data_IF_036397196943
#
_entry.id   IF_036397196943
#
_cell.length_a   1.000
_cell.length_b   1.000
_cell.length_c   1.000
_cell.angle_alpha   90.00
_cell.angle_beta   90.00
_cell.angle_gamma   90.00
#
_symmetry.space_group_name_H-M   'P 1'
#
loop_
_entity.id
_entity.type
_entity.pdbx_description
1 polymer ?
#
# COMPACT_ATOMS: atom_id res chain seq x y z
N UNK A 1 2.60 -9.71 36.97
CA UNK A 1 3.74 -10.67 35.87
C UNK A 1 2.66 -10.03 34.19
N UNK A 2 3.60 -9.71 33.74
CA UNK A 2 3.10 -9.44 32.61
C UNK A 2 3.53 -10.91 31.46
N UNK A 3 1.93 -11.61 30.73
CA UNK A 3 1.90 -12.68 30.31
C UNK A 3 2.76 -12.37 28.91
N UNK A 4 4.04 -13.59 28.66
CA UNK A 4 4.57 -13.41 27.18
C UNK A 4 3.55 -13.23 26.26
N UNK A 5 4.06 -12.49 25.38
CA UNK A 5 3.15 -12.73 23.97
C UNK A 5 3.46 -13.50 23.19
N UNK A 6 1.61 -13.72 22.83
CA UNK A 6 1.80 -15.21 21.65
C UNK A 6 2.79 -15.23 20.80
N UNK A 7 3.69 -16.02 20.79
CA UNK A 7 4.99 -16.49 20.08
C UNK A 7 3.79 -16.28 18.39
N UNK A 8 4.12 -15.35 16.87
CA UNK A 8 3.60 -15.57 15.47
C UNK A 8 3.31 -17.18 15.33
N UNK A 9 2.62 -17.78 14.69
CA UNK A 9 2.59 -18.96 13.64
C UNK A 9 3.33 -18.69 12.66
N UNK A 10 4.49 -18.51 13.29
CA UNK A 10 6.21 -18.81 11.85
C UNK A 10 5.48 -19.81 10.74
N UNK A 11 4.83 -20.77 11.00
CA UNK A 11 4.76 -22.25 10.01
C UNK A 11 3.67 -21.84 9.12
N UNK A 12 2.47 -20.70 9.41
CA UNK A 12 1.62 -19.97 8.43
C UNK A 12 1.54 -19.15 7.93
N UNK A 13 2.71 -18.54 8.26
CA UNK A 13 3.15 -16.48 8.04
C UNK A 13 4.22 -17.65 6.82
N UNK A 14 4.59 -17.97 6.89
CA UNK A 14 5.95 -18.48 5.63
C UNK A 14 5.07 -19.32 4.83
N UNK A 15 4.38 -20.34 5.16
CA UNK A 15 4.05 -20.78 4.14
C UNK A 15 2.39 -20.12 3.14
N UNK A 16 2.17 -19.28 4.09
CA UNK A 16 1.27 -17.95 3.00
C UNK A 16 2.12 -17.32 2.02
N UNK A 17 3.48 -16.58 2.86
CA UNK A 17 4.30 -15.52 1.68
C UNK A 17 4.72 -16.66 0.50
N UNK A 18 5.40 -18.07 1.05
CA UNK A 18 5.56 -18.84 0.22
C UNK A 18 4.94 -19.41 -0.86
N UNK A 19 3.63 -19.48 -1.04
CA UNK A 19 2.52 -19.65 -1.98
C UNK A 19 2.69 -18.50 -2.74
N UNK A 20 2.14 -17.11 -2.01
CA UNK A 20 2.35 -15.83 -2.40
C UNK A 20 3.43 -15.58 -3.48
N UNK A 21 4.40 -15.69 -3.02
CA UNK A 21 5.79 -15.85 -3.54
C UNK A 21 5.98 -16.75 -5.05
N UNK A 22 5.59 -17.65 -5.09
CA UNK A 22 5.43 -19.16 -6.30
C UNK A 22 4.04 -18.04 -7.02
N UNK A 23 2.73 -17.59 -6.44
CA UNK A 23 1.99 -17.18 -7.65
C UNK A 23 2.77 -16.17 -8.59
N UNK A 24 3.20 -15.43 -7.65
CA UNK A 24 3.83 -14.01 -8.08
C UNK A 24 5.08 -14.00 -9.32
N UNK A 25 5.89 -15.68 -8.77
CA UNK A 25 6.69 -15.97 -9.80
C UNK A 25 6.17 -16.39 -11.12
N UNK A 26 4.82 -17.47 -10.97
CA UNK A 26 4.11 -17.80 -12.15
C UNK A 26 3.59 -16.54 -12.48
N UNK A 27 2.98 -15.85 -12.09
CA UNK A 27 2.49 -14.60 -12.61
C UNK A 27 3.97 -13.59 -14.05
N UNK A 28 4.64 -13.21 -13.30
CA UNK A 28 5.89 -13.15 -13.76
C UNK A 28 6.50 -13.83 -15.42
N UNK A 29 6.41 -15.38 -15.22
CA UNK A 29 6.54 -16.09 -16.05
C UNK A 29 5.82 -16.15 -16.82
N UNK A 30 4.55 -15.90 -17.03
CA UNK A 30 3.45 -15.73 -17.95
C UNK A 30 3.72 -14.60 -18.43
N UNK A 31 4.19 -13.47 -17.54
CA UNK A 31 4.33 -12.13 -18.63
C UNK A 31 5.22 -12.00 -19.48
N UNK A 32 6.16 -12.44 -19.23
CA UNK A 32 7.35 -12.56 -19.93
C UNK A 32 6.84 -13.35 -21.59
N UNK A 33 6.22 -14.40 -21.44
CA UNK A 33 5.78 -15.04 -22.58
C UNK A 33 5.05 -14.08 -23.73
N UNK A 34 5.77 -13.70 -24.99
CA UNK A 34 4.88 -12.50 -25.50
C UNK A 34 3.85 -13.29 -26.32
N UNK A 35 3.48 -14.31 -25.85
CA UNK A 35 2.13 -14.84 -26.66
C UNK A 35 1.19 -15.48 -25.70
N UNK A 36 1.30 -14.53 -24.72
CA UNK A 36 0.12 -14.36 -23.49
C UNK A 36 -1.66 -13.93 -23.85
N UNK A 37 -2.51 -14.65 -23.44
CA UNK A 37 -3.70 -14.32 -23.60
C UNK A 37 -3.78 -13.10 -23.44
N UNK A 38 -4.27 -11.85 -24.51
CA UNK A 38 -4.63 -10.70 -24.54
C UNK A 38 -6.16 -10.17 -24.62
N UNK A 39 -7.27 -10.28 -23.61
CA UNK A 39 -8.10 -9.33 -23.97
C UNK A 39 -8.44 -8.41 -24.22
N UNK A 40 -8.27 -7.89 -25.66
CA UNK A 40 -8.79 -6.13 -25.77
C UNK A 40 -10.32 -6.10 -25.53
N UNK A 41 -10.48 -5.33 -24.35
CA UNK A 41 -12.29 -4.50 -24.32
C UNK A 41 -11.63 -3.46 -24.95
N UNK A 42 -12.79 -3.39 -26.57
CA UNK A 42 -12.58 -2.52 -27.38
C UNK A 42 -12.31 -1.03 -26.80
N UNK A 43 -11.63 0.01 -27.38
CA UNK A 43 -11.41 1.42 -27.04
C UNK A 43 -10.03 1.85 -26.56
N UNK A 44 -9.85 2.48 -25.44
CA UNK A 44 -9.33 2.95 -24.95
C UNK A 44 -8.56 2.28 -23.86
N UNK A 45 -9.00 1.29 -23.67
CA UNK A 45 -9.47 0.14 -22.45
C UNK A 45 -7.68 -0.54 -22.03
N UNK A 46 -7.78 -0.70 -20.85
CA UNK A 46 -6.00 -1.45 -20.60
C UNK A 46 -6.34 -2.55 -20.80
N UNK A 47 -5.35 -3.69 -21.55
CA UNK A 47 -5.68 -4.76 -22.16
C UNK A 47 -5.66 -5.99 -20.81
N UNK A 48 -6.48 -6.28 -20.90
CA UNK A 48 -7.15 -7.39 -20.02
C UNK A 48 -6.07 -8.86 -20.20
N UNK A 49 -4.64 -9.03 -19.43
CA UNK A 49 -3.95 -10.65 -19.54
C UNK A 49 -4.57 -11.70 -18.57
N UNK A 50 -4.48 -13.00 -18.59
CA UNK A 50 -4.02 -13.65 -17.42
C UNK A 50 -3.53 -13.33 -16.09
N UNK A 51 -2.20 -12.72 -16.52
CA UNK A 51 -1.38 -11.97 -14.88
C UNK A 51 -2.21 -11.10 -14.58
N UNK A 52 -3.47 -10.43 -14.64
CA UNK A 52 -4.40 -9.77 -13.87
C UNK A 52 -5.35 -10.74 -12.75
N UNK A 53 -6.08 -11.68 -13.55
CA UNK A 53 -6.65 -12.25 -12.96
C UNK A 53 -6.15 -13.05 -12.20
N UNK A 54 -4.80 -13.75 -12.01
CA UNK A 54 -3.83 -13.98 -11.11
C UNK A 54 -3.29 -13.47 -10.00
N UNK A 55 -2.94 -11.81 -10.57
CA UNK A 55 -2.25 -10.97 -9.56
C UNK A 55 -3.99 -11.28 -8.70
N UNK A 56 -5.13 -10.69 -8.95
CA UNK A 56 -6.28 -10.51 -8.11
C UNK A 56 -6.83 -12.05 -7.38
N UNK A 57 -6.50 -13.13 -8.01
CA UNK A 57 -6.61 -14.28 -7.03
C UNK A 57 -5.38 -14.46 -5.67
N UNK A 58 -4.29 -14.06 -6.31
CA UNK A 58 -3.14 -13.75 -4.96
C UNK A 58 -3.49 -12.51 -3.94
N UNK A 59 -4.07 -11.42 -4.52
CA UNK A 59 -4.73 -10.37 -3.65
C UNK A 59 -5.53 -10.84 -2.34
N UNK A 60 -6.72 -12.02 -3.21
CA UNK A 60 -7.85 -12.43 -2.03
C UNK A 60 -7.12 -13.09 -1.67
N UNK A 61 -5.94 -14.68 -1.85
CA UNK A 61 -5.59 -15.20 -0.65
C UNK A 61 -4.75 -14.36 0.20
N UNK A 62 -4.41 -13.87 -0.28
CA UNK A 62 -3.10 -12.82 1.23
C UNK A 62 -4.11 -12.22 1.90
N UNK A 63 -5.16 -11.35 1.63
CA UNK A 63 -5.78 -10.77 2.20
C UNK A 63 -6.75 -11.41 2.88
N UNK A 64 -7.36 -12.71 2.61
CA UNK A 64 -8.10 -13.55 3.77
C UNK A 64 -7.39 -14.45 4.60
N UNK A 65 -5.91 -14.68 4.40
CA UNK A 65 -4.80 -16.10 5.27
C UNK A 65 -4.82 -14.19 5.88
N UNK A 66 -4.07 -12.94 5.65
CA UNK A 66 -4.20 -12.00 6.70
C UNK A 66 -5.35 -11.83 7.85
N UNK A 67 -6.55 -11.82 7.16
CA UNK A 67 -7.71 -11.93 8.23
C UNK A 67 -7.80 -13.32 8.92
N UNK A 68 -7.52 -13.91 8.52
CA UNK A 68 -7.81 -15.73 9.40
C UNK A 68 -6.59 -15.36 10.40
N UNK A 69 -5.36 -15.13 10.46
CA UNK A 69 -4.44 -15.08 11.08
C UNK A 69 -4.87 -14.35 12.40
N UNK A 70 -4.96 -12.77 11.94
CA UNK A 70 -4.79 -11.59 12.86
C UNK A 70 -6.57 -12.00 13.83
N UNK A 71 -7.53 -12.58 13.31
CA UNK A 71 -8.73 -13.36 13.81
C UNK A 71 -8.34 -14.00 15.36
N UNK A 72 -7.21 -15.36 14.85
CA UNK A 72 -6.83 -15.82 15.66
C UNK A 72 -6.12 -15.53 16.53
N UNK A 73 -5.47 -13.95 16.78
CA UNK A 73 -4.90 -13.54 17.55
C UNK A 73 -6.08 -13.33 18.84
N UNK A 74 -5.21 -13.72 20.33
CA UNK A 74 -6.37 -13.85 21.44
C UNK A 74 -7.17 -12.38 22.06
N UNK A 75 -6.04 -11.14 21.48
CA UNK A 75 -6.58 -9.49 21.49
C UNK A 75 -7.66 -9.32 20.22
N UNK A 76 -7.70 -9.85 19.57
CA UNK A 76 -9.01 -9.65 18.67
C UNK A 76 -10.11 -10.20 18.77
N UNK A 77 -9.95 -10.88 19.77
CA UNK A 77 -11.76 -11.70 20.47
C UNK A 77 -12.04 -10.64 21.19
N UNK A 78 -11.42 -9.66 21.80
CA UNK A 78 -12.22 -8.63 22.72
C UNK A 78 -12.15 -6.93 22.14
N UNK A 79 -12.03 -7.10 21.05
CA UNK A 79 -11.70 -6.11 19.79
C UNK A 79 -12.64 -5.69 19.25
N UNK A 80 -13.47 -4.63 19.50
CA UNK A 80 -14.94 -4.74 18.19
C UNK A 80 -15.04 -4.23 17.22
N UNK A 81 -15.17 -4.84 16.38
CA UNK A 81 -14.72 -4.63 14.89
C UNK A 81 -15.73 -3.76 13.94
N UNK A 82 -15.21 -3.56 12.97
CA UNK A 82 -16.19 -2.24 11.80
C UNK A 82 -17.60 -3.27 11.16
N UNK A 83 -18.46 -3.49 11.28
CA UNK A 83 -19.83 -4.35 11.23
C UNK A 83 -20.07 -3.77 9.61
N UNK A 84 -20.28 -4.28 8.62
CA UNK A 84 -21.47 -4.27 7.99
C UNK A 84 -22.17 -4.89 7.64
N UNK A 85 -23.46 -4.49 7.48
CA UNK A 85 -25.03 -4.97 7.70
C UNK A 85 -25.16 -5.65 6.41
N UNK A 86 -24.69 -6.40 5.68
CA UNK A 86 -25.35 -6.49 3.64
C UNK A 86 -26.22 -7.53 4.34
N UNK A 87 -27.77 -6.21 5.12
CA UNK A 87 -28.83 -7.28 4.84
C UNK A 87 -28.94 -8.02 6.39
N UNK A 88 -29.26 -9.35 5.77
CA UNK A 88 -28.97 -10.63 6.79
C UNK A 88 -27.76 -11.37 7.62
N UNK A 89 -26.71 -10.74 6.69
CA UNK A 89 -25.39 -10.83 6.98
C UNK A 89 -24.68 -9.78 7.67
N UNK A 90 -24.06 -10.28 8.43
CA UNK A 90 -23.11 -9.10 9.48
C UNK A 90 -22.22 -9.58 9.31
N UNK A 91 -21.27 -8.86 8.50
CA UNK A 91 -19.49 -9.11 8.14
C UNK A 91 -19.04 -8.14 9.13
N UNK A 92 -18.07 -8.94 9.75
CA UNK A 92 -16.99 -7.95 10.14
C UNK A 92 -15.91 -7.69 9.36
N UNK A 93 -15.66 -6.77 9.12
CA UNK A 93 -14.17 -6.50 8.03
C UNK A 93 -13.29 -5.80 9.39
N UNK A 94 -12.01 -6.61 8.65
CA UNK A 94 -10.84 -5.80 9.70
C UNK A 94 -9.97 -4.76 8.08
N UNK A 95 -10.54 -3.87 7.93
CA UNK A 95 -9.89 -3.49 6.70
C UNK A 95 -8.60 -2.81 6.75
N UNK A 96 -8.12 -2.55 8.16
CA UNK A 96 -7.05 -2.08 7.94
C UNK A 96 -5.75 -3.55 7.98
N UNK A 97 -6.33 -4.65 7.71
CA UNK A 97 -5.44 -5.89 8.20
C UNK A 97 -4.76 -6.71 6.70
N UNK A 98 -6.07 -6.45 5.62
CA UNK A 98 -5.81 -7.11 4.34
C UNK A 98 -5.72 -6.16 3.35
N UNK A 99 -5.28 -4.68 2.99
CA UNK A 99 -5.08 -3.67 2.62
C UNK A 99 -3.66 -3.72 1.99
N UNK A 100 -2.58 -3.39 3.25
CA UNK A 100 -1.30 -3.61 3.53
C UNK A 100 -0.37 -5.15 2.24
N UNK A 101 -1.49 -6.84 2.39
CA UNK A 101 -0.73 -7.75 2.13
C UNK A 101 -1.14 -7.44 0.45
N UNK A 102 -2.26 -7.45 0.42
CA UNK A 102 -2.97 -7.02 -1.19
C UNK A 102 -1.90 -5.87 -2.08
N UNK A 103 -1.78 -4.71 -1.43
CA UNK A 103 -1.20 -3.56 -1.67
C UNK A 103 0.54 -4.51 -2.42
N UNK A 104 1.17 -5.31 -1.10
CA UNK A 104 2.31 -5.38 -1.93
C UNK A 104 2.71 -6.31 -2.95
N UNK A 105 1.17 -7.13 -3.20
CA UNK A 105 1.37 -8.09 -4.29
C UNK A 105 1.52 -6.93 -5.78
N UNK A 106 -0.22 -6.43 -5.00
CA UNK A 106 -0.16 -5.14 -6.41
C UNK A 106 0.84 -4.26 -6.88
N UNK A 107 1.48 -3.77 -5.76
CA UNK A 107 3.09 -2.79 -5.85
C UNK A 107 4.21 -3.55 -6.42
N UNK A 108 4.35 -5.08 -6.08
CA UNK A 108 5.18 -6.01 -6.98
C UNK A 108 4.95 -5.93 -7.96
N UNK A 109 3.95 -5.98 -8.53
CA UNK A 109 3.65 -6.35 -9.95
C UNK A 109 3.38 -5.35 -10.50
N UNK A 110 3.23 -3.73 -10.02
CA UNK A 110 2.86 -2.94 -10.86
C UNK A 110 4.32 -2.20 -11.04
N UNK A 111 5.06 -2.27 -9.82
CA UNK A 111 6.65 -2.08 -9.93
C UNK A 111 7.79 -3.00 -10.99
N UNK A 112 7.72 -4.05 -11.33
CA UNK A 112 7.79 -4.76 -11.80
C UNK A 112 8.17 -4.84 -13.55
N UNK A 113 7.05 -4.12 -14.06
CA UNK A 113 6.43 -3.39 -15.36
C UNK A 113 7.20 -1.99 -16.03
N UNK A 114 7.86 -1.59 -14.93
CA UNK A 114 8.46 -0.14 -14.97
C UNK A 114 9.89 -0.94 -15.39
N UNK A 115 10.36 -1.27 -15.98
CA UNK A 115 11.60 -2.49 -15.62
C UNK A 115 11.63 -3.09 -17.51
N UNK A 116 12.38 -2.42 -18.66
CA UNK A 116 12.73 -2.92 -19.72
C UNK A 116 13.75 -4.29 -20.20
N UNK A 117 13.02 -5.04 -21.06
CA UNK A 117 14.23 -6.23 -21.99
C UNK A 117 15.47 -6.34 -21.34
N UNK A 118 16.47 -5.16 -20.73
CA UNK A 118 18.16 -6.64 -20.87
C UNK A 118 17.99 -6.36 -19.52
N UNK A 119 16.67 -6.09 -18.45
CA UNK A 119 16.63 -6.14 -17.31
C UNK A 119 16.12 -6.89 -16.24
N UNK A 120 14.99 -7.68 -17.34
CA UNK A 120 13.87 -8.20 -16.61
C UNK A 120 13.66 -8.81 -15.77
N UNK A 121 14.82 -9.93 -15.80
CA UNK A 121 14.88 -11.05 -14.87
C UNK A 121 15.69 -10.46 -13.49
N UNK A 122 16.78 -10.05 -13.60
CA UNK A 122 16.95 -9.11 -12.78
C UNK A 122 15.87 -8.42 -11.98
N UNK A 123 14.68 -7.65 -12.15
CA UNK A 123 14.32 -7.23 -12.16
C UNK A 123 12.64 -7.97 -11.12
N UNK A 124 12.60 -9.46 -11.64
CA UNK A 124 11.91 -10.05 -11.71
C UNK A 124 12.59 -10.29 -10.05
N UNK A 125 13.27 -11.35 -9.89
CA UNK A 125 13.88 -11.54 -8.72
C UNK A 125 13.88 -10.35 -7.97
N UNK A 126 14.39 -9.87 -8.16
CA UNK A 126 14.96 -8.35 -7.20
C UNK A 126 12.92 -8.21 -6.58
N UNK A 127 11.78 -8.31 -7.36
CA UNK A 127 10.49 -8.31 -7.03
C UNK A 127 9.69 -8.99 -6.29
N UNK A 128 10.81 -10.31 -6.28
CA UNK A 128 10.19 -11.31 -5.35
C UNK A 128 10.85 -11.20 -4.18
N UNK A 129 11.62 -11.07 -4.14
CA UNK A 129 12.72 -10.88 -2.95
C UNK A 129 12.00 -9.57 -2.28
N UNK A 130 12.14 -8.24 -2.18
CA UNK A 130 11.61 -7.57 -2.35
C UNK A 130 9.72 -7.83 -1.61
N UNK A 131 9.17 -8.66 -2.29
CA UNK A 131 7.63 -9.01 -2.02
C UNK A 131 7.83 -9.46 -0.83
N UNK A 132 8.62 -10.63 -0.82
CA UNK A 132 8.61 -11.61 0.42
C UNK A 132 9.26 -10.68 1.63
N UNK A 133 10.04 -10.64 1.21
CA UNK A 133 9.98 -9.21 2.63
C UNK A 133 9.38 -8.41 3.20
N UNK A 134 8.63 -7.91 1.94
CA UNK A 134 7.52 -6.46 2.25
C UNK A 134 6.69 -7.56 3.21
N UNK A 135 6.19 -8.39 2.55
CA UNK A 135 5.32 -9.10 2.85
C UNK A 135 4.99 -10.03 4.43
N UNK A 136 6.56 -10.79 4.37
CA UNK A 136 6.34 -11.38 5.96
C UNK A 136 6.38 -10.62 6.88
N UNK A 137 7.04 -9.11 6.51
CA UNK A 137 7.85 -7.90 7.90
C UNK A 137 6.08 -7.49 7.72
N UNK A 138 5.25 -7.05 7.04
CA UNK A 138 3.79 -6.79 7.19
C UNK A 138 2.96 -7.78 7.89
N UNK A 139 3.25 -8.88 7.85
CA UNK A 139 2.62 -10.06 8.49
C UNK A 139 2.96 -9.98 10.04
N UNK A 140 3.87 -9.90 10.50
CA UNK A 140 4.68 -10.08 11.73
C UNK A 140 4.21 -8.55 12.10
N UNK A 141 4.55 -7.82 11.54
CA UNK A 141 4.65 -6.24 12.13
C UNK A 141 2.78 -5.78 12.47
N UNK A 142 1.89 -6.63 11.33
CA UNK A 142 0.35 -6.64 12.22
C UNK A 142 0.08 -7.06 13.25
N UNK A 143 1.05 -8.42 13.25
CA UNK A 143 0.99 -9.06 14.65
C UNK A 143 1.65 -8.60 16.02
N UNK A 144 2.17 -8.18 16.14
CA UNK A 144 3.34 -7.10 16.91
C UNK A 144 2.33 -5.98 17.81
N UNK A 145 2.34 -5.43 16.22
CA UNK A 145 0.97 -3.97 16.58
C UNK A 145 0.16 -4.28 17.00
N UNK A 146 -0.14 -5.29 17.60
CA UNK A 146 -1.84 -6.05 18.15
C UNK A 146 -1.04 -5.75 19.90
N UNK A 147 0.14 -6.27 19.94
CA UNK A 147 0.66 -6.68 21.36
C UNK A 147 0.18 -5.54 22.51
N UNK A 148 0.23 -6.30 23.79
CA UNK A 148 -0.30 -4.95 24.94
C UNK A 148 1.33 -4.05 25.15
N UNK A 149 2.35 -4.84 25.09
CA UNK A 149 3.85 -4.25 25.35
C UNK A 149 3.91 -2.93 24.67
N UNK A 150 3.92 -1.67 25.09
CA UNK A 150 3.90 -0.23 24.11
C UNK A 150 5.30 0.03 23.09
N UNK A 151 6.29 -0.54 23.98
CA UNK A 151 7.84 -0.87 22.66
C UNK A 151 7.68 -1.09 21.85
N UNK A 152 7.15 -2.78 21.85
CA UNK A 152 6.96 -3.15 20.83
C UNK A 152 5.96 -3.01 19.74
N UNK A 153 4.63 -2.48 20.16
CA UNK A 153 3.46 -1.54 19.45
C UNK A 153 4.30 -0.71 18.72
N UNK A 154 4.98 -0.25 19.26
CA UNK A 154 5.59 1.15 18.98
C UNK A 154 6.90 1.16 17.12
N UNK A 155 7.24 0.17 17.87
CA UNK A 155 8.56 -0.46 16.96
C UNK A 155 7.61 -1.26 15.62
N UNK A 156 6.69 -1.99 15.71
CA UNK A 156 5.56 -2.49 14.95
C UNK A 156 5.24 -1.55 14.08
N UNK A 157 4.30 -0.40 14.63
CA UNK A 157 4.17 0.30 14.05
C UNK A 157 4.39 1.56 13.29
N UNK A 158 6.05 1.39 13.42
CA UNK A 158 6.70 1.74 12.81
C UNK A 158 7.19 1.57 11.38
N UNK A 159 7.34 0.11 11.61
CA UNK A 159 7.85 -0.68 10.57
C UNK A 159 6.40 -1.21 9.27
N UNK A 160 4.84 -0.87 9.79
CA UNK A 160 4.39 -0.71 8.43
C UNK A 160 4.02 0.73 7.98
N UNK A 161 4.20 1.45 8.92
CA UNK A 161 4.23 2.75 8.38
C UNK A 161 5.45 2.68 7.48
N UNK A 162 6.70 2.15 7.54
CA UNK A 162 7.76 2.33 6.77
C UNK A 162 7.25 1.52 5.25
N UNK A 163 6.69 0.49 5.72
CA UNK A 163 6.41 -0.34 4.16
C UNK A 163 5.39 0.14 3.67
N UNK A 164 4.22 1.29 4.04
CA UNK A 164 2.97 1.49 3.43
C UNK A 164 3.23 2.77 2.86
N UNK A 165 4.58 3.98 3.20
CA UNK A 165 5.37 4.69 2.06
C UNK A 165 6.15 3.91 0.97
N UNK A 166 6.64 2.52 1.34
CA UNK A 166 7.54 1.89 0.20
C UNK A 166 6.40 1.62 -0.52
N UNK A 167 5.31 0.72 -0.45
CA UNK A 167 4.16 0.24 -1.33
C UNK A 167 3.66 1.87 -2.10
N UNK A 168 3.23 2.93 -1.16
CA UNK A 168 2.59 3.92 -2.01
C UNK A 168 3.76 4.75 -3.19
N UNK A 169 5.09 4.63 -2.98
CA UNK A 169 6.26 5.17 -3.71
C UNK A 169 5.70 4.17 -5.07
N UNK A 170 5.95 2.45 -4.90
CA UNK A 170 5.71 1.88 -5.78
C UNK A 170 4.46 1.74 -6.78
N UNK A 171 3.84 2.41 -6.31
CA UNK A 171 2.43 2.29 -7.20
C UNK A 171 2.06 3.95 -7.62
N UNK A 172 2.64 4.66 -6.84
CA UNK A 172 2.43 6.33 -7.33
C UNK A 172 3.37 5.87 -8.99
N UNK A 173 4.48 5.52 -8.53
CA UNK A 173 5.96 5.80 -9.95
C UNK A 173 5.01 4.41 -10.98
N UNK A 174 4.67 3.48 -10.62
CA UNK A 174 3.98 2.73 -11.60
C UNK A 174 3.13 3.09 -12.42
N UNK A 175 2.12 3.90 -11.37
CA UNK A 175 1.01 4.85 -12.50
C UNK A 175 1.44 5.65 -12.95
N UNK A 176 2.09 6.59 -12.36
CA UNK A 176 2.83 7.80 -13.19
C UNK A 176 3.52 7.01 -14.67
N UNK A 177 4.25 5.88 -14.51
CA UNK A 177 5.08 5.24 -15.50
C UNK A 177 4.03 4.69 -16.96
N UNK A 178 2.84 4.24 -16.55
CA UNK A 178 1.67 4.16 -17.54
C UNK A 178 1.09 4.65 -18.18
N UNK A 179 1.31 5.92 -18.31
CA UNK A 179 1.19 7.21 -19.13
C UNK A 179 -0.23 6.70 -19.71
N UNK A 180 -1.27 6.39 -18.88
CA UNK A 180 -2.46 6.36 -19.56
C UNK A 180 -3.59 7.67 -19.13
N UNK A 181 -4.55 7.67 -19.90
CA UNK A 181 -5.37 8.98 -19.94
C UNK A 181 -5.53 9.63 -18.24
N UNK A 182 -5.45 10.61 -18.40
CA UNK A 182 -5.56 11.59 -16.99
C UNK A 182 -6.15 10.86 -16.17
N UNK A 183 -7.52 10.46 -16.72
CA UNK A 183 -9.02 9.82 -15.88
C UNK A 183 -8.65 8.57 -15.21
N UNK A 184 -8.09 7.67 -15.81
CA UNK A 184 -8.00 6.46 -15.05
C UNK A 184 -6.21 6.44 -14.17
N UNK A 185 -5.33 7.26 -14.81
CA UNK A 185 -4.43 7.41 -13.50
C UNK A 185 -4.66 8.29 -12.31
N UNK A 186 -5.91 8.70 -12.08
CA UNK A 186 -6.35 10.07 -11.47
C UNK A 186 -7.04 8.94 -10.64
N UNK A 187 -7.67 8.25 -10.64
CA UNK A 187 -8.49 7.26 -9.93
C UNK A 187 -7.94 6.17 -9.39
N UNK A 188 -6.75 5.72 -10.21
CA UNK A 188 -6.23 4.57 -9.67
C UNK A 188 -5.36 5.39 -8.31
N UNK A 189 -4.60 6.45 -8.62
CA UNK A 189 -3.89 6.81 -7.80
C UNK A 189 -5.11 7.32 -6.11
N UNK A 190 -6.22 8.16 -6.80
CA UNK A 190 -7.30 8.44 -5.49
C UNK A 190 -7.38 7.14 -4.31
N UNK A 191 -7.82 6.22 -5.37
CA UNK A 191 -8.38 4.64 -4.70
C UNK A 191 -6.97 4.00 -3.94
N UNK A 192 -5.85 4.38 -4.58
CA UNK A 192 -4.49 3.39 -3.95
C UNK A 192 -4.01 4.17 -2.56
N UNK A 193 -4.50 5.65 -3.23
CA UNK A 193 -3.63 6.81 -1.83
C UNK A 193 -4.86 6.53 -0.71
N UNK A 194 -5.87 6.28 -0.47
CA UNK A 194 -7.33 6.43 0.00
C UNK A 194 -7.04 5.30 0.84
N UNK A 195 -6.64 4.05 0.15
CA UNK A 195 -6.23 2.79 1.08
C UNK A 195 -5.29 2.87 1.64
N UNK A 196 -3.99 3.42 1.37
CA UNK A 196 -3.00 3.48 1.71
C UNK A 196 -3.16 4.36 3.12
N UNK A 197 -3.38 5.53 3.00
CA UNK A 197 -3.76 6.76 4.21
C UNK A 197 -4.81 5.82 5.07
N UNK A 198 -5.40 5.32 4.96
CA UNK A 198 -6.16 4.68 5.63
C UNK A 198 -5.65 3.12 6.84
N UNK A 199 -4.48 2.68 6.29
CA UNK A 199 -3.58 2.06 6.92
C UNK A 199 -2.85 2.65 8.23
N UNK A 200 -2.48 3.91 7.57
CA UNK A 200 -1.91 4.46 8.43
C UNK A 200 -2.59 4.65 9.65
N UNK A 201 -3.67 5.63 9.63
CA UNK A 201 -4.85 6.38 10.11
C UNK A 201 -5.50 5.62 11.30
N UNK A 202 -5.85 4.32 11.08
CA UNK A 202 -6.19 3.00 11.35
C UNK A 202 -5.80 3.39 12.94
N UNK A 203 -4.67 3.33 12.86
CA UNK A 203 -3.75 3.19 14.26
C UNK A 203 -3.82 3.95 15.64
N UNK A 204 -4.41 5.16 15.00
CA UNK A 204 -4.62 6.59 15.93
C UNK A 204 -5.67 6.21 16.84
N UNK A 205 -5.73 6.68 17.96
CA UNK A 205 -7.09 6.69 19.36
C UNK A 205 -8.35 7.05 18.49
N UNK A 206 -8.36 8.00 17.84
CA UNK A 206 -9.48 8.58 17.51
C UNK A 206 -10.26 7.49 15.75
N UNK A 207 -10.95 6.79 15.74
CA UNK A 207 -11.50 5.98 14.64
C UNK A 207 -12.70 6.57 13.67
N UNK A 208 -13.55 7.53 14.67
CA UNK A 208 -14.80 8.44 14.43
C UNK A 208 -14.08 8.74 12.69
N UNK A 209 -14.81 8.56 11.28
CA UNK A 209 -14.33 9.42 10.65
C UNK A 209 -13.00 9.16 9.73
N UNK A 210 -12.40 8.31 10.17
CA UNK A 210 -11.20 7.66 9.55
C UNK A 210 -11.51 7.77 7.83
N UNK A 211 -12.19 6.89 7.40
CA UNK A 211 -12.26 6.70 6.20
C UNK A 211 -12.50 7.58 5.51
N UNK A 212 -13.55 9.09 5.96
CA UNK A 212 -14.04 10.02 5.21
C UNK A 212 -11.98 11.04 5.10
N UNK A 213 -11.44 10.93 6.37
CA UNK A 213 -10.35 11.82 6.58
C UNK A 213 -9.36 10.78 5.51
N UNK A 214 -9.39 9.50 4.77
CA UNK A 214 -8.65 9.13 3.96
C UNK A 214 -8.93 9.36 2.65
N UNK A 215 -10.29 9.22 2.21
CA UNK A 215 -10.53 9.84 0.84
C UNK A 215 -10.46 11.45 0.49
N UNK A 216 -10.66 12.08 1.93
CA UNK A 216 -9.65 13.47 1.36
C UNK A 216 -8.10 13.11 1.01
N UNK A 217 -6.88 12.49 2.07
CA UNK A 217 -6.24 12.77 1.33
C UNK A 217 -6.07 11.87 -0.22
N UNK A 218 -6.58 10.67 -0.79
CA UNK A 218 -6.98 10.05 -1.90
C UNK A 218 -7.70 11.24 -3.02
N UNK A 219 -8.13 12.06 -2.86
CA UNK A 219 -8.95 13.41 -3.54
C UNK A 219 -7.62 14.25 -4.37
N UNK A 220 -7.26 14.83 -2.42
CA UNK A 220 -6.30 15.12 -2.73
C UNK A 220 -4.79 14.71 -3.74
N UNK A 221 -4.22 14.33 -3.87
CA UNK A 221 -3.44 13.19 -4.73
C UNK A 221 -3.61 13.31 -6.22
N UNK A 222 -5.60 12.42 -6.03
CA UNK A 222 -5.76 13.10 -7.82
C UNK A 222 -5.76 13.98 -8.25
N UNK A 223 -5.95 15.41 -7.55
CA UNK A 223 -6.10 16.13 -7.83
C UNK A 223 -4.81 16.98 -8.84
N UNK A 224 -3.70 16.62 -7.84
CA UNK A 224 -1.98 16.99 -8.03
C UNK A 224 -1.70 16.04 -8.98
N UNK A 225 -2.04 15.01 -8.84
CA UNK A 225 -1.94 14.14 -10.29
C UNK A 225 -2.35 14.78 -11.68
N UNK A 226 -3.52 15.16 -11.82
CA UNK A 226 -3.87 15.94 -12.89
C UNK A 226 -2.54 16.85 -13.21
N UNK A 227 -2.32 17.96 -12.38
CA UNK A 227 -1.70 18.95 -12.14
C UNK A 227 0.05 18.17 -12.93
N UNK A 228 0.25 17.33 -12.41
CA UNK A 228 1.69 16.20 -12.79
C UNK A 228 1.47 15.75 -14.12
N UNK A 229 0.41 15.55 -14.53
CA UNK A 229 0.40 15.20 -15.79
C UNK A 229 0.51 15.57 -17.09
N UNK A 230 0.51 17.12 -16.77
CA UNK A 230 0.93 17.96 -17.71
C UNK A 230 2.21 18.28 -17.64
N UNK A 231 3.29 17.96 -16.46
CA UNK A 231 4.66 18.37 -16.28
C UNK A 231 5.18 17.17 -16.93
N UNK A 232 6.08 17.33 -17.89
CA UNK A 232 7.26 16.16 -18.67
C UNK A 232 8.13 15.68 -17.14
N UNK A 233 7.74 15.11 -16.37
CA UNK A 233 8.60 14.57 -15.38
C UNK A 233 9.11 13.37 -15.81
N UNK A 234 10.05 12.86 -15.20
CA UNK A 234 10.40 11.93 -15.47
C UNK A 234 9.58 10.46 -14.19
N UNK A 235 9.66 9.18 -14.37
CA UNK A 235 8.21 8.60 -13.59
C UNK A 235 8.44 8.42 -11.97
N UNK A 236 9.77 8.20 -11.94
CA UNK A 236 10.41 8.11 -10.52
C UNK A 236 9.96 9.58 -9.71
N UNK A 237 10.43 10.58 -10.75
CA UNK A 237 9.98 12.18 -10.02
C UNK A 237 8.72 12.37 -9.97
N UNK A 238 7.76 12.10 -10.70
CA UNK A 238 6.38 12.44 -10.07
C UNK A 238 5.93 10.89 -9.14
N UNK A 239 6.22 10.03 -8.81
CA UNK A 239 6.10 9.51 -7.97
C UNK A 239 6.55 9.90 -6.53
N UNK A 240 8.03 9.76 -6.44
CA UNK A 240 8.52 10.82 -5.47
C UNK A 240 8.08 12.25 -5.19
N UNK A 241 6.93 12.68 -5.96
CA UNK A 241 6.52 14.36 -5.75
C UNK A 241 4.70 13.68 -5.31
N UNK A 242 4.62 12.72 -5.61
CA UNK A 242 2.95 12.02 -5.16
C UNK A 242 3.32 11.39 -3.57
N UNK A 243 4.69 11.12 -3.50
CA UNK A 243 5.01 10.64 -2.03
C UNK A 243 5.03 11.48 -0.85
N UNK A 244 5.80 12.84 -1.06
CA UNK A 244 6.02 14.02 -0.50
C UNK A 244 4.46 14.53 -0.03
N UNK A 245 3.47 14.73 -1.19
CA UNK A 245 2.05 15.34 -0.65
C UNK A 245 1.40 14.02 0.52
N UNK A 246 1.38 12.73 0.05
CA UNK A 246 1.06 11.66 0.51
C UNK A 246 1.97 11.76 2.19
N UNK A 247 2.56 12.05 1.97
CA UNK A 247 3.80 11.87 3.53
C UNK A 247 3.03 13.22 4.49
N UNK A 248 3.07 14.17 3.88
CA UNK A 248 2.69 15.99 4.66
C UNK A 248 1.02 15.64 4.95
N UNK A 249 -0.19 15.06 3.87
CA UNK A 249 -1.08 15.17 4.16
C UNK A 249 -1.64 14.11 4.92
N UNK A 250 -0.94 13.09 5.13
CA UNK A 250 -1.62 11.86 6.19
C UNK A 250 -0.06 12.54 7.35
N UNK A 251 0.98 13.12 7.23
CA UNK A 251 1.20 13.16 8.86
C UNK A 251 0.83 14.31 9.80
N UNK A 252 0.01 15.55 8.88
CA UNK A 252 -0.93 16.34 9.32
C UNK A 252 -2.49 16.23 10.07
N UNK A 253 -2.42 14.99 8.91
CA UNK A 253 -3.67 14.24 9.58
C UNK A 253 -3.96 13.36 10.84
N UNK A 254 -2.75 12.66 10.74
CA UNK A 254 -2.60 12.01 12.04
C UNK A 254 -2.17 12.96 13.28
N UNK A 255 -1.30 13.92 13.67
CA UNK A 255 -1.21 14.91 14.37
C UNK A 255 -2.61 15.24 14.73
N UNK A 256 -3.42 15.48 13.73
CA UNK A 256 -4.62 16.28 13.47
C UNK A 256 -5.61 15.56 15.02
N UNK A 257 -5.23 14.15 14.46
CA UNK A 257 -6.09 12.99 15.47
C UNK A 257 -5.71 12.86 16.65
N UNK A 258 -4.42 13.20 16.88
CA UNK A 258 -3.66 13.41 18.22
C UNK A 258 -3.84 14.24 19.01
N UNK A 259 -4.69 15.27 18.74
CA UNK A 259 -4.88 16.69 19.42
C UNK A 259 -3.31 17.44 19.27
N UNK A 260 -2.18 16.81 18.74
CA UNK A 260 -1.43 17.71 18.81
C UNK A 260 -0.59 18.64 17.85
N UNK A 261 -1.64 19.30 17.28
CA UNK A 261 -1.80 20.53 16.54
C UNK A 261 -0.98 21.91 16.76
N UNK A 262 0.05 21.64 16.85
CA UNK A 262 0.88 23.14 16.91
C UNK A 262 1.35 23.49 15.83
N UNK A 263 0.93 24.87 15.63
CA UNK A 263 1.40 25.64 14.45
C UNK A 263 2.72 25.20 14.30
N UNK A 264 3.80 25.20 15.14
CA UNK A 264 4.98 24.81 14.81
C UNK A 264 4.98 23.08 14.05
N UNK A 265 4.56 22.09 14.57
CA UNK A 265 4.73 20.93 13.23
C UNK A 265 4.10 21.19 11.99
N UNK A 266 2.80 22.31 11.78
CA UNK A 266 2.71 22.22 10.39
C UNK A 266 3.38 22.91 9.53
N UNK A 267 3.86 24.10 10.65
CA UNK A 267 5.58 24.37 9.57
C UNK A 267 6.49 23.67 9.78
N UNK A 268 7.13 22.44 10.89
CA UNK A 268 8.37 22.00 10.11
C UNK A 268 8.09 20.66 9.14
N UNK A 269 6.89 20.25 8.89
CA UNK A 269 6.21 19.30 7.61
C UNK A 269 6.05 20.03 6.33
N UNK A 270 5.49 21.37 6.90
CA UNK A 270 5.19 22.49 5.89
C UNK A 270 6.90 22.60 4.84
N UNK A 271 7.95 22.78 6.03
CA UNK A 271 9.18 23.07 5.27
C UNK A 271 10.12 22.07 4.74
N UNK A 272 9.57 20.87 5.60
CA UNK A 272 10.00 19.88 5.15
C UNK A 272 9.47 19.17 4.21
N UNK A 273 8.46 19.23 3.47
CA UNK A 273 7.98 19.23 2.06
C UNK A 273 8.27 20.17 1.54
N UNK A 274 8.49 21.29 1.70
CA UNK A 274 8.61 22.56 0.70
C UNK A 274 10.40 22.13 0.44
N UNK A 275 11.21 21.61 1.52
CA UNK A 275 12.19 21.49 0.84
C UNK A 275 12.44 20.05 0.30
N UNK A 276 11.97 18.96 0.82
CA UNK A 276 11.58 17.91 -0.27
C UNK A 276 10.94 18.46 -2.07
N UNK A 277 10.11 18.70 -2.19
CA UNK A 277 9.62 19.43 -2.86
C UNK A 277 10.94 20.11 -4.09
N UNK A 278 11.49 21.13 -3.43
CA UNK A 278 12.48 21.86 -3.95
C UNK A 278 13.46 21.24 -4.44
N UNK A 279 13.99 19.69 -3.82
CA UNK A 279 15.11 19.35 -4.01
C UNK A 279 14.55 18.30 -5.39
N UNK A 280 13.31 17.26 -5.28
CA UNK A 280 12.99 17.07 -6.54
C UNK A 280 12.64 17.97 -7.92
N UNK A 281 12.31 18.75 -7.51
CA UNK A 281 12.17 20.33 -8.65
C UNK A 281 13.82 20.52 -9.26
N UNK A 282 14.64 20.76 -8.20
CA UNK A 282 16.06 20.83 -8.35
C UNK A 282 16.73 19.76 -8.94
N UNK A 283 16.24 18.45 -9.35
CA UNK A 283 16.62 17.23 -9.81
C UNK A 283 15.99 17.39 -10.85
N UNK A 284 15.11 17.99 -10.83
CA UNK A 284 14.41 17.82 -12.50
C UNK A 284 15.27 18.86 -13.76
N UNK A 285 15.34 19.76 -13.11
CA UNK A 285 15.88 20.67 -13.82
C UNK A 285 17.28 21.12 -14.56
N UNK A 286 18.33 19.96 -13.78
CA UNK A 286 19.72 19.34 -13.86
C UNK A 286 19.50 18.46 -15.03
#
# INVERSE_FOLDING_TARGET
>A
MVTPSPKPRYDRIVSLVLLVLLGLAVVFLIDFNPYNIRAQLGGDLPVITASWVLVASLVTIASTGADVFIRAHPQMQTRTLPTIRLGKFEVEIAPGFWILPSMVIVTSFAFFRLFSAPLEMLAAMAALIVAGVLLLATLIAQHYALDRRPEVQRTARLALQAVTFLLAFGVFSAVYYARIRTLYSASMIMASGTLLAYTLLQWTPQRQGTLLLACVVGLTLAEVTWALNYWSAPFLLGGALLLVIFYITTGVLQHHLENRLSKQVMFEYGLLGGVLLAVVAFATFR
#
